data_IF_007144615593
#
_entry.id   IF_007144615593
#
_cell.length_a   1.000
_cell.length_b   1.000
_cell.length_c   1.000
_cell.angle_alpha   90.00
_cell.angle_beta   90.00
_cell.angle_gamma   90.00
#
_symmetry.space_group_name_H-M   'P 1'
#
loop_
_entity.id
_entity.type
_entity.pdbx_description
1 polymer ?
#
# COMPACT_ATOMS: atom_id res chain seq x y z
N UNK A 1 41.76 -6.41 14.84
CA UNK A 1 40.25 -6.42 15.04
C UNK A 1 40.46 -5.69 13.14
N UNK A 2 39.58 -6.14 12.83
CA UNK A 2 39.31 -5.18 11.32
C UNK A 2 38.09 -4.40 11.84
N UNK A 3 38.57 -3.21 11.66
CA UNK A 3 37.51 -1.98 11.96
C UNK A 3 35.81 -2.34 11.25
N UNK A 4 35.02 -1.57 12.21
CA UNK A 4 33.44 -1.65 11.41
C UNK A 4 33.59 -1.09 9.91
N UNK A 5 33.09 -1.90 9.19
CA UNK A 5 32.89 -1.19 7.70
C UNK A 5 31.42 -0.62 7.31
N UNK A 6 31.91 0.73 6.59
CA UNK A 6 30.52 1.07 6.49
C UNK A 6 30.14 1.33 4.66
N UNK A 7 29.08 0.75 4.39
CA UNK A 7 28.58 0.36 2.84
C UNK A 7 27.88 1.57 2.50
N UNK A 8 28.35 2.39 1.71
CA UNK A 8 27.32 3.25 1.13
C UNK A 8 27.30 2.96 -0.42
N UNK A 9 25.49 2.79 -0.59
CA UNK A 9 25.20 2.38 -2.31
C UNK A 9 24.62 3.71 -3.00
N UNK A 10 24.82 4.19 -4.19
CA UNK A 10 24.64 5.43 -5.12
C UNK A 10 23.97 4.95 -6.05
N UNK A 11 22.79 5.40 -6.41
CA UNK A 11 22.73 5.21 -8.20
C UNK A 11 23.92 5.70 -8.72
N UNK A 12 24.08 5.01 -10.24
CA UNK A 12 25.38 5.58 -10.93
C UNK A 12 24.38 5.98 -11.92
N UNK A 13 24.72 7.64 -12.02
CA UNK A 13 24.17 8.19 -13.14
C UNK A 13 23.88 7.77 -14.54
N UNK A 14 22.53 7.89 -15.02
CA UNK A 14 22.03 7.48 -15.96
C UNK A 14 21.53 5.89 -16.37
N UNK A 15 21.81 5.47 -14.76
CA UNK A 15 21.11 3.78 -15.10
C UNK A 15 20.23 3.65 -13.97
N UNK A 16 19.05 3.01 -14.07
CA UNK A 16 18.03 3.07 -13.26
C UNK A 16 18.13 2.08 -12.19
N UNK A 17 18.72 1.11 -12.84
CA UNK A 17 18.74 -0.36 -12.09
C UNK A 17 20.60 -0.44 -11.32
N UNK A 18 21.14 0.27 -11.33
CA UNK A 18 22.67 -0.13 -11.04
C UNK A 18 22.91 0.95 -10.28
N UNK A 19 23.53 0.46 -9.34
CA UNK A 19 24.25 0.96 -8.22
C UNK A 19 25.54 0.98 -7.60
N UNK A 20 26.09 2.09 -7.32
CA UNK A 20 27.67 1.73 -7.08
C UNK A 20 27.85 1.62 -5.74
N UNK A 21 28.65 1.02 -4.86
CA UNK A 21 28.57 0.65 -3.51
C UNK A 21 30.14 1.15 -3.20
N UNK A 22 30.26 2.01 -2.27
CA UNK A 22 31.62 2.38 -1.68
C UNK A 22 31.74 1.63 0.17
N UNK A 23 32.85 1.81 0.21
CA UNK A 23 33.36 0.70 1.53
C UNK A 23 33.99 1.31 2.06
N UNK A 24 33.98 2.06 3.30
CA UNK A 24 34.66 2.68 4.54
C UNK A 24 35.24 1.79 5.38
N UNK A 25 36.38 1.71 6.04
CA UNK A 25 36.57 1.87 7.21
C UNK A 25 37.40 2.80 7.97
N UNK A 26 36.25 3.35 9.65
CA UNK A 26 36.60 4.25 9.90
C UNK A 26 36.77 5.68 9.46
N UNK A 27 35.62 5.66 8.28
CA UNK A 27 35.91 7.05 7.39
C UNK A 27 37.09 6.81 6.09
N UNK A 28 37.35 6.28 6.21
CA UNK A 28 38.50 5.90 4.94
C UNK A 28 38.37 5.30 3.79
N UNK A 29 38.06 5.90 2.92
CA UNK A 29 37.55 4.82 1.37
C UNK A 29 38.49 3.63 1.57
N UNK A 30 38.08 2.59 1.46
CA UNK A 30 38.85 1.32 0.83
C UNK A 30 38.33 0.96 -0.38
N UNK A 31 37.48 0.72 -0.80
CA UNK A 31 37.18 0.10 -1.83
C UNK A 31 35.67 0.59 -2.78
N UNK A 32 35.91 0.41 -4.09
CA UNK A 32 34.33 0.61 -4.88
C UNK A 32 34.34 -0.72 -5.40
N UNK A 33 32.87 -1.06 -5.52
CA UNK A 33 32.32 -1.82 -6.65
C UNK A 33 30.84 -1.77 -7.23
N UNK A 34 30.62 -1.55 -8.35
CA UNK A 34 29.26 -1.82 -9.23
C UNK A 34 28.53 -2.67 -9.32
N UNK A 35 27.48 -2.91 -9.47
CA UNK A 35 26.27 -3.89 -9.21
C UNK A 35 26.18 -3.92 -10.87
N UNK A 36 25.33 -4.83 -11.57
CA UNK A 36 25.48 -4.79 -13.13
C UNK A 36 23.40 -5.67 -12.86
N UNK A 37 22.92 -5.07 -13.58
CA UNK A 37 21.61 -5.14 -13.79
C UNK A 37 21.07 -6.86 -13.65
N UNK A 38 20.19 -7.33 -12.73
CA UNK A 38 19.92 -8.74 -13.28
C UNK A 38 19.05 -8.88 -14.36
N UNK A 39 18.58 -10.32 -14.75
CA UNK A 39 17.76 -10.79 -15.83
C UNK A 39 16.32 -9.83 -15.67
N UNK A 40 16.32 -9.92 -14.34
CA UNK A 40 14.80 -9.39 -14.09
C UNK A 40 14.59 -8.05 -14.53
N UNK A 41 15.95 -7.28 -14.08
CA UNK A 41 15.71 -5.36 -14.61
C UNK A 41 15.85 -5.51 -16.52
N UNK A 42 16.15 -6.24 -16.82
CA UNK A 42 16.62 -6.37 -18.37
C UNK A 42 14.91 -7.03 -18.63
N UNK A 43 14.17 -7.88 -18.44
CA UNK A 43 12.43 -7.97 -18.49
C UNK A 43 12.34 -6.86 -18.01
N UNK A 44 11.99 -6.09 -17.05
CA UNK A 44 11.36 -4.90 -16.77
C UNK A 44 11.44 -4.15 -17.85
N UNK A 45 12.54 -3.42 -18.69
CA UNK A 45 12.96 -2.69 -19.53
C UNK A 45 12.40 -2.93 -20.66
N UNK A 46 12.38 -4.62 -21.15
CA UNK A 46 12.07 -4.76 -22.62
C UNK A 46 10.76 -4.84 -22.58
N UNK A 47 9.59 -5.79 -21.14
CA UNK A 47 8.48 -5.49 -21.13
C UNK A 47 7.85 -5.18 -19.76
N UNK A 48 7.81 -3.98 -19.67
CA UNK A 48 7.30 -3.08 -18.08
C UNK A 48 5.93 -3.82 -17.87
N UNK A 49 5.55 -4.11 -16.71
CA UNK A 49 4.40 -4.90 -16.54
C UNK A 49 3.17 -3.72 -16.55
N UNK A 50 2.13 -3.77 -17.07
CA UNK A 50 1.00 -3.23 -17.38
C UNK A 50 0.61 -2.21 -15.93
N UNK A 51 0.83 -1.04 -15.90
CA UNK A 51 0.80 -0.18 -15.12
C UNK A 51 -1.06 -0.06 -14.91
N UNK A 52 -1.61 -0.87 -13.59
CA UNK A 52 -2.93 -0.70 -13.41
C UNK A 52 -3.50 0.94 -13.18
N UNK A 53 -4.42 0.97 -14.45
CA UNK A 53 -4.93 2.44 -14.53
C UNK A 53 -5.33 3.16 -13.17
N UNK A 54 -4.87 4.65 -13.01
CA UNK A 54 -4.85 5.25 -12.09
C UNK A 54 -6.28 5.58 -11.73
N UNK A 55 -7.30 4.78 -10.75
CA UNK A 55 -8.25 4.75 -10.27
C UNK A 55 -8.42 6.35 -9.71
N UNK A 56 -8.67 7.35 -9.92
CA UNK A 56 -9.16 8.38 -9.48
C UNK A 56 -10.02 7.92 -8.67
N UNK A 57 -9.99 8.08 -7.39
CA UNK A 57 -10.68 7.98 -6.59
C UNK A 57 -11.92 9.65 -6.49
N UNK A 58 -13.05 8.84 -6.92
CA UNK A 58 -14.09 9.60 -7.43
C UNK A 58 -15.02 9.76 -5.79
N UNK A 59 -14.72 10.20 -5.18
CA UNK A 59 -16.06 10.31 -4.04
C UNK A 59 -17.29 10.63 -4.32
N UNK A 60 -17.79 9.42 -5.15
CA UNK A 60 -19.22 9.42 -5.42
C UNK A 60 -19.87 9.59 -4.07
N UNK A 61 -20.51 10.63 -3.65
CA UNK A 61 -22.19 11.43 -3.41
C UNK A 61 -22.45 10.71 -2.95
N UNK A 62 -22.54 9.42 -2.45
CA UNK A 62 -24.08 9.16 -1.20
C UNK A 62 -25.11 9.91 -1.35
N UNK A 63 -26.11 9.69 -1.75
CA UNK A 63 -27.65 10.69 -1.40
C UNK A 63 -27.96 9.91 -0.39
N UNK A 64 -27.75 10.92 0.67
CA UNK A 64 -28.06 10.50 2.38
C UNK A 64 -26.53 10.83 3.36
N UNK A 65 -25.17 10.95 2.76
CA UNK A 65 -24.20 10.94 3.25
C UNK A 65 -23.99 12.98 3.81
N UNK A 66 -24.05 13.50 4.56
CA UNK A 66 -24.16 15.14 4.76
C UNK A 66 -22.39 15.28 4.82
N UNK A 67 -22.13 16.13 3.57
CA UNK A 67 -21.08 16.68 3.25
C UNK A 67 -20.20 17.22 3.95
N UNK A 68 -18.59 16.90 4.39
CA UNK A 68 -17.94 17.36 5.60
C UNK A 68 -18.23 18.90 5.63
N UNK A 69 -19.05 19.11 7.05
CA UNK A 69 -19.46 20.68 7.07
C UNK A 69 -20.81 21.18 7.27
N UNK A 70 -21.63 20.02 6.78
CA UNK A 70 -22.99 19.99 6.52
C UNK A 70 -23.63 20.01 7.95
N UNK A 71 -24.64 20.67 8.70
CA UNK A 71 -25.07 20.63 9.60
C UNK A 71 -26.59 19.26 9.91
N UNK A 72 -26.45 18.12 10.22
CA UNK A 72 -27.52 17.51 9.99
C UNK A 72 -28.52 17.87 10.28
N UNK A 73 -29.33 16.97 9.19
CA UNK A 73 -31.51 17.79 9.02
C UNK A 73 -31.72 17.75 10.56
N UNK A 74 -32.36 18.59 11.44
CA UNK A 74 -33.29 18.24 12.04
C UNK A 74 -34.37 17.53 11.79
N UNK A 75 -34.51 16.41 12.55
CA UNK A 75 -35.90 15.73 12.68
C UNK A 75 -37.01 16.56 13.01
N UNK A 76 -38.12 16.81 11.87
CA UNK A 76 -39.39 17.22 12.53
C UNK A 76 -39.84 15.94 13.64
N UNK A 77 -40.07 16.03 14.55
CA UNK A 77 -40.78 15.23 15.53
C UNK A 77 -41.59 14.48 15.10
N UNK A 78 -42.02 13.37 15.53
CA UNK A 78 -43.00 12.38 15.85
C UNK A 78 -43.58 12.13 15.03
N UNK A 79 -43.39 10.86 14.05
CA UNK A 79 -44.10 9.75 13.68
C UNK A 79 -43.33 8.65 13.69
N UNK A 80 -43.32 7.90 14.64
CA UNK A 80 -42.76 6.28 14.48
C UNK A 80 -43.09 5.63 13.79
N UNK A 81 -42.73 5.25 12.33
CA UNK A 81 -43.34 4.04 11.34
C UNK A 81 -42.70 2.95 11.53
N UNK A 82 -43.14 1.89 12.37
CA UNK A 82 -42.79 0.65 12.45
C UNK A 82 -42.01 0.26 11.10
N UNK A 83 -40.56 -0.17 11.34
CA UNK A 83 -39.88 -0.72 10.46
C UNK A 83 -40.30 -1.96 9.70
N UNK A 84 -40.56 -2.20 8.09
CA UNK A 84 -40.98 -3.59 7.83
C UNK A 84 -39.62 -4.32 7.72
N UNK A 85 -39.66 -5.37 8.62
CA UNK A 85 -38.36 -6.26 8.67
C UNK A 85 -38.98 -7.23 7.75
N UNK A 86 -38.24 -7.39 6.36
CA UNK A 86 -37.75 -7.99 5.10
C UNK A 86 -36.93 -9.26 5.70
N UNK A 87 -37.30 -10.22 6.31
CA UNK A 87 -37.03 -11.12 6.46
C UNK A 87 -35.93 -11.66 5.70
N UNK A 88 -34.87 -11.41 6.22
CA UNK A 88 -33.62 -12.07 5.33
C UNK A 88 -33.29 -13.49 5.10
N UNK A 89 -33.62 -14.24 4.34
CA UNK A 89 -33.19 -15.86 3.80
C UNK A 89 -32.76 -16.13 4.70
N UNK A 90 -32.80 -17.19 5.66
CA UNK A 90 -31.35 -18.20 6.42
C UNK A 90 -30.99 -19.07 5.71
N UNK A 91 -29.89 -18.97 5.23
CA UNK A 91 -28.96 -19.71 4.80
C UNK A 91 -27.76 -19.63 3.84
N UNK A 92 -26.59 -18.72 4.41
CA UNK A 92 -24.87 -18.44 4.37
C UNK A 92 -24.40 -18.47 5.51
N UNK A 93 -23.50 -19.84 5.71
CA UNK A 93 -22.74 -20.11 7.13
C UNK A 93 -21.13 -19.31 7.26
N UNK A 94 -21.55 -18.12 7.82
CA UNK A 94 -20.49 -17.03 7.84
C UNK A 94 -19.35 -18.47 8.78
N UNK A 95 -18.00 -18.46 8.82
CA UNK A 95 -17.43 -19.05 9.65
C UNK A 95 -17.06 -18.28 10.82
N UNK A 96 -17.45 -18.33 11.89
CA UNK A 96 -16.94 -17.87 13.19
C UNK A 96 -15.48 -17.68 13.37
N UNK A 97 -14.90 -16.77 13.25
CA UNK A 97 -13.50 -16.10 13.24
C UNK A 97 -12.59 -16.41 14.84
N UNK A 98 -14.01 -16.27 15.90
CA UNK A 98 -13.68 -16.41 17.23
C UNK A 98 -13.03 -17.34 17.50
N UNK A 99 -12.86 -18.88 17.31
CA UNK A 99 -12.30 -20.11 17.65
C UNK A 99 -10.79 -20.71 17.19
N UNK A 100 -10.16 -19.83 16.99
CA UNK A 100 -9.22 -20.00 16.02
C UNK A 100 -7.52 -19.73 17.33
N UNK A 101 -7.84 -18.71 18.56
CA UNK A 101 -6.63 -18.21 19.37
C UNK A 101 -6.82 -19.03 20.82
N UNK A 102 -7.32 -20.26 20.61
CA UNK A 102 -6.93 -21.15 21.90
C UNK A 102 -6.52 -22.54 20.89
N UNK A 103 -5.32 -22.78 20.59
CA UNK A 103 -4.27 -23.85 20.61
C UNK A 103 -3.23 -23.78 20.64
#
# INVERSE_FOLDING_TARGET
MVGKYEIIARPIPHSTHMLRYTVFVGGKRIGALASMPSESDCLFLENPPPVPPLKLYTSAYRPGRPKNGSRPPQAPADKVVPAVREELPDGLPLPDLRRSEER
#
